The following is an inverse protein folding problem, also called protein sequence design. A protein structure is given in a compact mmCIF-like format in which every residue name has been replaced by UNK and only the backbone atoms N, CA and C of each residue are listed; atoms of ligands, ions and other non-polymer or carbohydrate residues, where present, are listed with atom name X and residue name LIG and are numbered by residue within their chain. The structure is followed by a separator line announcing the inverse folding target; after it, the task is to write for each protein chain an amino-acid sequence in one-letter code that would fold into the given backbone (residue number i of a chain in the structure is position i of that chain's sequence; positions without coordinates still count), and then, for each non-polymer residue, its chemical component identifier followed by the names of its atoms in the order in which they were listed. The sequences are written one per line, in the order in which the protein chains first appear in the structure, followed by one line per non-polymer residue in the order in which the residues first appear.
data_IF_376109973187
#
_entry.id   IF_376109973187
#
_cell.length_a   1.000
_cell.length_b   1.000
_cell.length_c   1.000
_cell.angle_alpha   90.00
_cell.angle_beta   90.00
_cell.angle_gamma   90.00
#
_symmetry.space_group_name_H-M   'P 1'
#
loop_
_entity.id
_entity.type
_entity.pdbx_description
1 polymer ?
#
# COMPACT_ATOMS: atom_id res chain seq x y z
N UNK A 1 -10.53 -10.06 0.37
CA UNK A 1 -11.86 -9.96 1.58
C UNK A 1 -11.05 -9.32 3.16
N UNK A 2 -9.68 -9.36 3.28
CA UNK A 2 -8.77 -8.47 3.67
C UNK A 2 -8.97 -6.77 3.20
N UNK A 3 -9.72 -6.40 2.30
CA UNK A 3 -9.55 -5.41 1.10
C UNK A 3 -10.01 -4.29 1.76
N UNK A 4 -11.21 -4.31 2.42
CA UNK A 4 -11.96 -3.53 3.34
C UNK A 4 -11.24 -2.43 4.49
N UNK A 5 -10.57 -2.84 5.61
CA UNK A 5 -9.53 -2.61 5.98
C UNK A 5 -8.34 -2.03 5.34
N UNK A 6 -7.72 -2.63 4.57
CA UNK A 6 -6.88 -2.37 3.60
C UNK A 6 -6.90 -1.06 3.20
N UNK A 7 -8.04 -1.23 2.31
CA UNK A 7 -8.80 -0.30 1.95
C UNK A 7 -9.06 1.36 2.36
N UNK A 8 -9.26 1.01 4.01
CA UNK A 8 -9.42 2.27 4.61
C UNK A 8 -8.09 2.58 5.32
N UNK A 9 -7.11 2.04 5.28
CA UNK A 9 -5.78 2.10 6.04
C UNK A 9 -5.24 3.01 4.81
N UNK A 10 -5.16 2.44 3.46
CA UNK A 10 -4.48 3.39 2.24
C UNK A 10 -5.63 4.10 1.71
N UNK A 11 -6.53 4.75 2.09
CA UNK A 11 -7.39 5.86 1.59
C UNK A 11 -7.05 7.04 2.92
N UNK A 12 -6.43 6.46 4.06
CA UNK A 12 -5.65 7.17 4.90
C UNK A 12 -6.59 7.71 5.80
N UNK A 13 -7.70 6.85 6.06
CA UNK A 13 -8.48 7.58 7.05
C UNK A 13 -7.90 6.96 8.11
N UNK A 14 -6.95 6.00 8.62
CA UNK A 14 -6.55 5.77 9.46
C UNK A 14 -5.25 5.94 9.79
N UNK A 15 -4.59 6.93 10.63
CA UNK A 15 -3.21 7.21 10.42
C UNK A 15 -1.98 6.26 11.08
N UNK A 16 -0.89 6.48 11.36
CA UNK A 16 -0.14 5.85 11.82
C UNK A 16 -0.15 5.58 13.68
N UNK A 17 -0.31 5.41 14.17
CA UNK A 17 -0.57 5.09 15.78
C UNK A 17 -2.02 5.28 16.25
N UNK A 18 -3.13 5.12 15.19
CA UNK A 18 -4.66 5.30 15.46
C UNK A 18 -5.16 3.90 15.69
N UNK A 19 -5.34 3.68 17.27
CA UNK A 19 -6.33 2.56 17.78
C UNK A 19 -7.21 2.04 16.41
N UNK A 20 -7.05 0.80 16.25
CA UNK A 20 -7.91 0.03 15.72
C UNK A 20 -8.92 -1.02 16.30
N UNK A 21 -10.17 -1.39 15.80
CA UNK A 21 -11.07 -1.90 16.51
C UNK A 21 -10.97 -3.34 16.95
N UNK A 22 -11.08 -3.53 18.16
CA UNK A 22 -10.90 -5.02 18.39
C UNK A 22 -11.66 -6.16 17.52
N UNK A 23 -10.88 -7.40 17.59
CA UNK A 23 -11.18 -8.25 16.30
C UNK A 23 -12.47 -8.84 16.76
N UNK A 24 -13.05 -8.63 18.16
CA UNK A 24 -14.70 -8.99 18.31
C UNK A 24 -15.63 -8.16 17.72
N UNK A 25 -14.92 -6.61 18.28
CA UNK A 25 -16.34 -5.80 17.87
C UNK A 25 -16.09 -5.50 16.28
N UNK A 26 -15.29 -5.99 15.52
CA UNK A 26 -15.07 -5.87 13.56
C UNK A 26 -16.01 -6.64 13.15
N UNK A 27 -15.49 -8.03 14.22
CA UNK A 27 -16.55 -9.33 14.19
C UNK A 27 -17.86 -9.59 13.91
N UNK A 28 -18.49 -8.20 14.92
CA UNK A 28 -20.19 -7.98 15.11
C UNK A 28 -20.00 -7.21 14.37
N UNK A 29 -19.48 -6.23 13.62
CA UNK A 29 -19.60 -4.67 12.83
C UNK A 29 -20.25 -5.83 11.89
N UNK A 30 -19.46 -6.44 10.92
CA UNK A 30 -18.94 -7.25 9.79
C UNK A 30 -20.11 -8.27 9.67
N UNK A 31 -20.44 -8.62 10.84
CA UNK A 31 -21.34 -10.34 11.02
C UNK A 31 -20.15 -11.30 10.20
N UNK A 32 -18.94 -10.98 10.53
CA UNK A 32 -18.33 -12.34 10.69
C UNK A 32 -18.16 -13.36 11.52
N UNK A 33 -17.60 -14.18 11.26
CA UNK A 33 -16.79 -15.23 12.52
C UNK A 33 -15.58 -14.89 13.04
N UNK A 34 -15.39 -14.43 14.52
CA UNK A 34 -14.19 -13.81 14.89
C UNK A 34 -12.74 -14.87 14.55
N UNK A 35 -12.63 -16.10 14.30
CA UNK A 35 -11.84 -16.66 14.14
C UNK A 35 -11.38 -15.74 12.33
N UNK A 36 -12.21 -16.08 11.61
CA UNK A 36 -11.77 -15.34 10.33
C UNK A 36 -11.33 -13.47 10.55
N UNK A 37 -11.76 -12.99 11.30
CA UNK A 37 -11.54 -11.58 11.85
C UNK A 37 -10.09 -11.71 12.14
N UNK A 38 -9.86 -13.09 13.45
CA UNK A 38 -8.22 -12.55 13.69
C UNK A 38 -7.65 -13.49 13.09
N UNK A 39 -7.71 -14.09 11.82
CA UNK A 39 -7.08 -14.26 10.13
C UNK A 39 -6.63 -13.19 9.76
N UNK A 40 -7.71 -12.46 9.54
CA UNK A 40 -7.47 -11.32 8.42
C UNK A 40 -6.29 -10.08 9.21
N UNK A 41 -6.62 -10.17 11.03
CA UNK A 41 -5.38 -9.35 11.43
C UNK A 41 -3.96 -10.05 12.11
N UNK A 42 -3.98 -10.89 11.98
CA UNK A 42 -2.70 -11.66 12.08
C UNK A 42 -2.21 -11.56 10.76
N UNK A 43 -2.70 -11.86 9.60
CA UNK A 43 -2.45 -11.14 8.10
C UNK A 43 -1.81 -9.77 8.15
N UNK A 44 -3.07 -8.88 8.57
CA UNK A 44 -2.50 -7.70 9.00
C UNK A 44 -0.75 -7.43 9.45
N UNK A 45 -0.45 -7.83 10.46
CA UNK A 45 0.44 -8.29 11.45
C UNK A 45 1.89 -8.78 10.68
N UNK A 46 1.98 -9.72 9.95
CA UNK A 46 2.61 -10.44 9.35
C UNK A 46 3.13 -9.37 8.12
N UNK A 47 1.79 -8.88 7.64
CA UNK A 47 2.07 -7.96 6.60
C UNK A 47 2.55 -6.77 7.24
N UNK A 48 2.83 -6.35 8.33
CA UNK A 48 3.24 -5.23 8.92
C UNK A 48 2.47 -3.97 8.92
N UNK A 49 1.21 -4.02 8.47
CA UNK A 49 0.12 -2.87 8.41
C UNK A 49 -0.75 -2.56 9.76
N UNK A 50 -0.22 -3.36 10.77
CA UNK A 50 -1.17 -3.27 12.45
C UNK A 50 0.38 -3.75 13.29
N UNK A 51 0.60 -3.43 14.78
CA UNK A 51 0.96 -3.88 15.81
C UNK A 51 0.24 -4.14 16.90
N UNK A 52 -0.09 -5.32 17.04
CA UNK A 52 -0.63 -6.09 17.62
C UNK A 52 -0.48 -6.05 19.44
N UNK A 53 -0.60 -4.74 20.26
CA UNK A 53 0.36 -4.41 21.70
C UNK A 53 -0.88 -5.24 22.63
N UNK A 54 -0.04 -6.40 23.33
CA UNK A 54 -0.75 -7.65 24.14
C UNK A 54 -1.43 -6.57 25.36
N UNK A 55 -2.80 -6.69 25.77
CA UNK A 55 -3.24 -5.65 26.92
C UNK A 55 -3.65 -4.19 26.49
N UNK A 56 -3.08 -3.79 25.30
CA UNK A 56 -3.61 -2.39 24.90
C UNK A 56 -4.36 -1.92 23.44
N UNK A 57 -4.63 -3.05 22.36
CA UNK A 57 -5.26 -3.28 21.37
C UNK A 57 -4.24 -3.52 20.22
N UNK A 58 -4.88 -3.12 19.09
CA UNK A 58 -4.31 -3.05 17.90
C UNK A 58 -3.67 -1.85 17.11
N UNK A 59 -2.85 -1.00 16.76
CA UNK A 59 -2.56 -0.15 16.14
C UNK A 59 -2.16 -0.13 15.31
N UNK A 60 -2.44 0.90 13.98
CA UNK A 60 -1.56 0.68 12.74
C UNK A 60 -0.45 1.32 12.38
N UNK A 61 -0.06 0.54 12.00
CA UNK A 61 1.86 0.51 11.81
C UNK A 61 2.40 1.26 10.77
N UNK A 62 3.18 2.21 11.32
CA UNK A 62 3.63 3.39 9.72
C UNK A 62 4.64 3.19 9.42
N UNK A 63 5.31 1.92 9.42
CA UNK A 63 6.19 1.28 8.42
C UNK A 63 5.76 0.72 7.17
N UNK A 64 4.29 0.40 6.91
CA UNK A 64 4.04 -0.06 5.66
C UNK A 64 3.51 1.29 4.55
N UNK A 65 2.93 2.14 4.95
CA UNK A 65 3.19 3.32 4.40
C UNK A 65 4.69 3.97 3.62
N UNK A 66 5.72 3.55 4.02
CA UNK A 66 6.53 4.02 3.33
C UNK A 66 7.58 2.64 2.80
N UNK A 67 7.45 1.87 3.09
CA UNK A 67 7.27 0.29 2.52
C UNK A 67 6.30 0.10 1.08
N UNK A 68 5.29 0.73 1.39
CA UNK A 68 4.44 0.26 -0.19
C UNK A 68 4.63 1.78 -0.76
N UNK A 69 5.03 2.94 -0.51
CA UNK A 69 5.69 3.58 -1.14
C UNK A 69 6.90 3.59 -2.07
N UNK A 70 7.86 2.87 -1.50
CA UNK A 70 8.95 2.41 -1.70
C UNK A 70 8.89 1.32 -2.81
N UNK A 71 8.38 0.59 -2.54
CA UNK A 71 7.76 -0.67 -3.48
C UNK A 71 7.30 -0.19 -4.85
N UNK A 72 6.41 0.85 -4.42
CA UNK A 72 5.40 1.71 -5.99
C UNK A 72 6.58 2.39 -6.31
N UNK A 73 6.97 3.04 -5.79
CA UNK A 73 8.37 3.41 -6.56
C UNK A 73 9.65 2.51 -7.36
N UNK A 74 9.92 1.79 -6.68
CA UNK A 74 10.55 0.81 -7.08
C UNK A 74 9.70 0.21 -8.93
N UNK A 75 8.90 -0.27 -8.26
CA UNK A 75 8.18 -0.73 -9.65
C UNK A 75 7.81 0.45 -10.88
N UNK A 76 7.97 2.00 -10.77
CA UNK A 76 7.72 2.68 -11.47
C UNK A 76 9.17 2.74 -12.01
N UNK A 77 10.55 3.04 -10.76
CA UNK A 77 11.89 3.01 -11.25
C UNK A 77 12.28 1.46 -12.71
N UNK A 78 11.89 0.81 -12.35
CA UNK A 78 12.26 -0.37 -13.37
C UNK A 78 11.18 -0.49 -14.45
N UNK A 79 10.46 0.23 -14.76
CA UNK A 79 9.11 0.58 -16.05
C UNK A 79 9.75 1.60 -16.64
N UNK A 80 10.47 2.62 -15.86
CA UNK A 80 10.94 4.02 -16.63
C UNK A 80 12.53 3.05 -17.06
N UNK A 81 12.81 1.99 -16.66
CA UNK A 81 14.60 1.82 -16.98
C UNK A 81 14.14 1.27 -18.01
N UNK A 82 13.44 0.16 -18.23
CA UNK A 82 13.00 -0.62 -19.60
C UNK A 82 12.23 0.33 -20.98
N UNK A 83 12.06 1.60 -20.73
CA UNK A 83 11.42 2.08 -21.35
C UNK A 83 12.58 3.06 -22.08
N UNK A 84 13.82 3.56 -20.92
CA UNK A 84 15.12 4.38 -21.23
C UNK A 84 16.32 3.45 -22.05
N UNK A 85 15.77 1.78 -22.05
CA UNK A 85 16.38 0.64 -22.52
C UNK A 85 15.92 1.05 -24.16
N UNK A 86 15.00 0.71 -23.85
CA UNK A 86 14.01 0.91 -25.33
C UNK A 86 14.43 1.74 -26.14
N UNK A 87 14.43 3.41 -25.81
CA UNK A 87 14.20 4.53 -25.97
C UNK A 87 15.91 4.46 -26.61
N UNK A 88 17.18 4.01 -25.93
CA UNK A 88 18.28 3.90 -26.28
C UNK A 88 18.97 2.87 -27.32
N UNK A 89 18.30 1.98 -27.85
CA UNK A 89 18.20 1.13 -28.25
C UNK A 89 17.52 1.74 -29.83
N UNK A 90 16.48 2.82 -29.67
CA UNK A 90 15.92 3.66 -31.03
C UNK A 90 16.97 4.66 -31.35
N UNK A 91 18.00 4.86 -30.35
CA UNK A 91 18.67 6.33 -31.21
C UNK A 91 17.80 7.53 -30.22
N UNK A 92 16.85 7.54 -29.43
CA UNK A 92 16.28 8.49 -28.90
C UNK A 92 16.76 9.25 -28.03
N UNK A 93 17.16 10.62 -28.06
CA UNK A 93 17.94 11.23 -27.19
C UNK A 93 16.96 12.04 -25.94
N UNK A 94 17.88 11.85 -24.74
CA UNK A 94 16.85 12.19 -23.35
C UNK A 94 15.67 13.41 -23.72
N UNK A 95 16.33 14.26 -24.65
CA UNK A 95 15.13 15.33 -24.78
C UNK A 95 13.58 15.04 -25.04
N UNK A 96 13.78 14.28 -26.42
CA UNK A 96 12.66 13.49 -27.09
C UNK A 96 11.76 12.65 -26.06
N UNK A 97 12.38 11.76 -25.05
CA UNK A 97 11.86 10.82 -24.13
C UNK A 97 11.27 11.58 -22.79
N UNK A 98 11.66 13.09 -22.47
CA UNK A 98 11.36 14.00 -21.70
C UNK A 98 10.08 14.62 -22.56
N UNK A 99 10.24 14.80 -23.41
CA UNK A 99 8.55 15.61 -24.28
C UNK A 99 7.68 14.76 -24.44
N UNK A 100 7.97 13.30 -24.68
CA UNK A 100 7.16 12.31 -24.17
C UNK A 100 6.64 12.30 -23.12
N UNK A 101 7.30 12.14 -22.15
CA UNK A 101 6.81 11.70 -20.83
C UNK A 101 6.17 12.67 -20.43
N UNK A 102 6.53 14.05 -20.76
CA UNK A 102 5.83 15.45 -20.45
C UNK A 102 4.55 15.56 -21.11
N UNK A 103 4.19 15.14 -22.58
CA UNK A 103 2.68 15.11 -22.94
C UNK A 103 1.89 13.69 -22.55
N UNK A 104 2.12 12.99 -22.12
CA UNK A 104 1.65 11.36 -21.20
C UNK A 104 1.50 11.89 -19.84
N UNK A 105 2.21 12.72 -19.05
CA UNK A 105 1.95 13.22 -18.14
C UNK A 105 0.64 14.51 -18.27
N UNK A 106 0.18 14.90 -18.93
CA UNK A 106 -0.21 16.14 -18.71
C UNK A 106 -1.52 15.36 -19.48
N UNK A 107 -1.87 13.96 -20.32
CA UNK A 107 -2.85 13.66 -20.54
C UNK A 107 -3.78 13.04 -19.84
N UNK A 108 -3.18 11.97 -18.70
CA UNK A 108 -3.31 11.22 -17.71
C UNK A 108 -4.36 12.27 -16.29
#
# INVERSE_FOLDING_TARGET
MSGQIKGLILKGKLKEGDLLPSIRGLARDLQISVITTKRAYDELEKEGFIEIVQGKGSYVAGQNKELMREKKLKIIEEGLTEVVEESKLLGLKYGEIKEMLKILFEEV
#
